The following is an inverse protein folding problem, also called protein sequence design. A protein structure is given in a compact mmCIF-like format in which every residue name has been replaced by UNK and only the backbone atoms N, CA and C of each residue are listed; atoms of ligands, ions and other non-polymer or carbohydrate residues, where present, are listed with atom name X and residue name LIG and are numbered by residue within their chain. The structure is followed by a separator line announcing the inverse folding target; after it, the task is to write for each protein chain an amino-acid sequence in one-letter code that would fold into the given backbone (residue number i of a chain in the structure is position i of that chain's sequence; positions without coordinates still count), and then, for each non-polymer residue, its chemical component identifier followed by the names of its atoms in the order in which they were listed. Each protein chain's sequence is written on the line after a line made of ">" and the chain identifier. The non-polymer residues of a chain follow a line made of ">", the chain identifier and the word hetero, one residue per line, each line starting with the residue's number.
data_IF_763331000550
#
_entry.id   IF_763331000550
#
_cell.length_a   1.000
_cell.length_b   1.000
_cell.length_c   1.000
_cell.angle_alpha   90.00
_cell.angle_beta   90.00
_cell.angle_gamma   90.00
#
_symmetry.space_group_name_H-M   'P 1'
#
loop_
_entity.id
_entity.type
_entity.pdbx_description
1 polymer ?
#
# COMPACT_ATOMS: atom_id res chain seq x y z
N UNK A 1 -34.96 21.41 39.62
CA UNK A 1 -35.29 21.21 38.11
C UNK A 1 -33.74 20.40 38.17
N UNK A 2 -33.67 19.06 38.04
CA UNK A 2 -33.23 18.44 37.81
C UNK A 2 -33.16 17.56 36.15
N UNK A 3 -32.24 18.72 35.04
CA UNK A 3 -32.50 18.01 33.94
C UNK A 3 -31.47 16.97 34.08
N UNK A 4 -32.85 15.84 33.47
CA UNK A 4 -32.41 14.39 33.24
C UNK A 4 -31.11 14.26 32.00
N UNK A 5 -30.20 13.42 32.24
CA UNK A 5 -29.42 13.28 31.23
C UNK A 5 -30.05 12.41 30.20
N UNK A 6 -29.88 12.83 28.86
CA UNK A 6 -30.49 11.87 28.21
C UNK A 6 -28.98 11.29 27.45
N UNK A 7 -28.86 10.05 28.27
CA UNK A 7 -27.98 8.91 28.16
C UNK A 7 -28.24 8.31 26.72
N UNK A 8 -28.15 8.84 25.76
CA UNK A 8 -28.66 8.20 24.26
C UNK A 8 -27.70 6.88 23.79
N UNK A 9 -26.43 6.46 24.48
CA UNK A 9 -26.17 5.51 24.06
C UNK A 9 -24.59 4.73 24.92
N UNK A 10 -25.04 4.12 26.29
CA UNK A 10 -24.04 3.52 26.53
C UNK A 10 -23.50 2.59 25.63
N UNK A 11 -24.20 2.10 24.81
CA UNK A 11 -23.56 1.13 24.24
C UNK A 11 -22.42 1.92 23.15
N UNK A 12 -22.52 2.95 22.53
CA UNK A 12 -21.55 3.94 22.06
C UNK A 12 -20.46 3.93 22.74
N UNK A 13 -20.44 3.86 24.16
CA UNK A 13 -19.12 3.71 24.78
C UNK A 13 -18.61 2.33 24.62
N UNK A 14 -19.06 0.92 24.90
CA UNK A 14 -18.54 0.37 24.79
C UNK A 14 -17.97 -0.33 23.18
N UNK A 15 -18.86 -0.11 22.61
CA UNK A 15 -18.36 0.11 20.97
C UNK A 15 -17.29 0.89 21.22
N UNK A 16 -16.90 2.54 21.50
CA UNK A 16 -16.11 2.61 21.18
C UNK A 16 -14.51 2.33 22.07
N UNK A 17 -14.95 1.47 23.19
CA UNK A 17 -13.62 1.14 24.06
C UNK A 17 -13.12 0.02 23.30
N UNK A 18 -14.36 -0.85 22.87
CA UNK A 18 -13.93 -2.33 22.20
C UNK A 18 -13.03 -2.06 20.91
N UNK A 19 -13.47 -0.30 19.91
CA UNK A 19 -12.66 -0.12 18.90
C UNK A 19 -10.95 0.39 19.33
N UNK A 20 -10.62 0.94 20.61
CA UNK A 20 -9.96 1.75 20.95
C UNK A 20 -8.80 0.69 21.25
N UNK A 21 -9.18 -0.61 22.23
CA UNK A 21 -8.76 -1.99 22.27
C UNK A 21 -7.92 -2.17 21.33
N UNK A 22 -8.84 -2.63 19.99
CA UNK A 22 -8.13 -3.29 18.74
C UNK A 22 -7.56 -2.17 18.07
N UNK A 23 -7.42 -1.14 17.87
CA UNK A 23 -6.51 -0.21 17.54
C UNK A 23 -4.93 -0.06 18.13
N UNK A 24 -4.90 -0.17 19.54
CA UNK A 24 -3.92 -0.43 20.00
C UNK A 24 -3.01 -2.07 19.63
N UNK A 25 -3.96 -3.14 20.03
CA UNK A 25 -3.99 -4.20 19.48
C UNK A 25 -3.05 -4.01 18.19
N UNK A 26 -3.78 -3.56 17.16
CA UNK A 26 -3.04 -3.19 15.57
C UNK A 26 -2.13 -2.20 15.41
N UNK A 27 -1.84 -1.54 15.97
CA UNK A 27 -1.02 -0.63 16.16
C UNK A 27 0.67 -1.19 16.52
N UNK A 28 0.26 -2.24 17.72
CA UNK A 28 1.36 -3.02 18.61
C UNK A 28 1.81 -3.69 17.47
N UNK A 29 1.10 -4.25 16.56
CA UNK A 29 1.11 -5.74 16.00
C UNK A 29 1.95 -5.14 14.51
N UNK A 30 1.24 -4.01 14.01
CA UNK A 30 2.53 -3.56 12.99
C UNK A 30 3.78 -2.94 13.55
N UNK A 31 3.58 -1.94 14.62
CA UNK A 31 5.66 -1.72 14.97
C UNK A 31 6.19 -3.04 15.34
N UNK A 32 5.76 -4.19 15.60
CA UNK A 32 6.18 -5.23 15.86
C UNK A 32 6.83 -6.24 14.35
N UNK A 33 5.58 -6.04 13.41
CA UNK A 33 6.49 -6.74 12.42
C UNK A 33 7.49 -6.07 11.79
N UNK A 34 7.08 -4.94 11.71
CA UNK A 34 8.02 -3.71 10.76
C UNK A 34 9.50 -3.78 11.95
N UNK A 35 9.58 -4.05 13.00
CA UNK A 35 10.76 -3.78 13.86
C UNK A 35 11.73 -5.33 13.40
N UNK A 36 10.76 -6.60 13.41
CA UNK A 36 10.92 -7.68 13.45
C UNK A 36 11.81 -8.23 12.27
N UNK A 37 10.99 -7.40 10.89
CA UNK A 37 11.57 -7.59 9.40
C UNK A 37 13.20 -6.65 9.22
N UNK A 38 13.19 -5.65 9.93
CA UNK A 38 14.74 -4.54 10.15
C UNK A 38 15.27 -5.49 11.10
N UNK A 39 15.13 -5.73 12.10
CA UNK A 39 16.12 -6.68 12.77
C UNK A 39 16.81 -7.96 12.21
N UNK A 40 15.89 -9.11 11.77
CA UNK A 40 16.04 -9.59 10.87
C UNK A 40 17.26 -9.61 9.71
N UNK A 41 16.73 -8.40 8.76
CA UNK A 41 17.29 -7.88 7.33
C UNK A 41 19.12 -7.30 8.28
N UNK A 42 18.98 -6.81 9.72
CA UNK A 42 20.39 -6.49 9.78
C UNK A 42 21.20 -7.81 10.66
N UNK A 43 20.89 -8.76 11.25
CA UNK A 43 21.09 -10.17 12.01
C UNK A 43 22.13 -10.35 10.45
N UNK A 44 21.01 -10.53 9.08
CA UNK A 44 21.48 -10.93 7.77
C UNK A 44 22.78 -10.39 7.53
N UNK A 45 22.28 -9.14 7.55
CA UNK A 45 23.59 -8.60 7.31
C UNK A 45 24.76 -8.67 8.01
N UNK A 46 24.98 -8.40 9.05
CA UNK A 46 25.83 -8.58 9.90
C UNK A 46 26.65 -10.21 10.04
N UNK A 47 25.87 -10.87 9.96
CA UNK A 47 26.40 -12.12 9.97
C UNK A 47 26.75 -13.00 9.01
N UNK A 48 25.65 -13.22 8.07
CA UNK A 48 25.60 -14.06 6.52
C UNK A 48 26.13 -13.83 5.57
N UNK A 49 25.61 -12.31 5.45
CA UNK A 49 26.25 -11.80 4.25
C UNK A 49 27.71 -11.43 3.89
N UNK A 50 28.35 -11.01 5.47
CA UNK A 50 29.97 -10.91 5.46
C UNK A 50 30.50 -12.14 4.86
N UNK A 51 29.92 -13.46 5.95
CA UNK A 51 30.44 -14.57 5.82
C UNK A 51 30.28 -15.39 4.34
N UNK A 52 29.62 -14.92 3.69
CA UNK A 52 29.27 -15.41 2.51
C UNK A 52 30.09 -14.48 1.37
N UNK A 53 30.65 -13.58 1.32
CA UNK A 53 31.32 -12.68 0.37
C UNK A 53 33.07 -12.63 1.04
N UNK A 54 32.91 -13.22 1.85
CA UNK A 54 34.10 -13.52 2.23
C UNK A 54 35.16 -15.31 2.18
N UNK A 55 33.67 -16.02 2.06
CA UNK A 55 34.01 -17.06 1.25
C UNK A 55 34.19 -17.02 -0.24
N UNK A 56 33.01 -15.94 -1.15
CA UNK A 56 33.43 -15.83 -2.56
C UNK A 56 34.47 -15.25 -2.77
N UNK A 57 34.84 -14.61 -2.16
CA UNK A 57 36.14 -13.66 -2.22
C UNK A 57 37.71 -14.93 -1.95
N UNK A 58 37.50 -15.79 -1.08
CA UNK A 58 38.34 -16.91 -1.06
C UNK A 58 38.58 -17.89 -2.33
N UNK A 59 37.36 -18.38 -2.71
CA UNK A 59 37.10 -18.95 -4.26
C UNK A 59 37.54 -18.25 -5.12
N UNK A 60 37.53 -17.01 -5.51
CA UNK A 60 37.71 -16.01 -6.57
C UNK A 60 39.17 -15.88 -6.64
N UNK A 61 39.82 -15.20 -5.57
CA UNK A 61 41.25 -15.49 -5.18
C UNK A 61 42.06 -16.80 -5.86
N UNK A 62 41.44 -17.49 -5.65
CA UNK A 62 41.93 -18.76 -5.70
C UNK A 62 41.89 -18.93 -7.39
N UNK A 63 40.40 -18.84 -7.66
CA UNK A 63 40.43 -18.47 -9.54
C UNK A 63 41.82 -18.18 -10.37
N UNK A 64 41.60 -16.66 -9.65
CA UNK A 64 42.90 -15.48 -9.65
C UNK A 64 44.40 -16.00 -9.92
N UNK A 65 44.76 -17.20 -8.75
CA UNK A 65 46.36 -17.70 -8.78
C UNK A 65 45.92 -18.82 -9.97
N UNK A 66 45.41 -19.58 -10.16
CA UNK A 66 45.29 -20.54 -11.21
C UNK A 66 45.35 -19.85 -12.21
N UNK A 67 44.26 -18.61 -12.67
CA UNK A 67 44.59 -18.09 -14.24
C UNK A 67 45.79 -17.22 -14.35
N UNK A 68 46.75 -17.03 -12.90
CA UNK A 68 48.18 -16.80 -13.33
C UNK A 68 49.33 -17.60 -13.39
N UNK A 69 48.84 -18.74 -12.62
CA UNK A 69 49.90 -20.16 -12.81
C UNK A 69 49.40 -20.49 -14.59
N UNK A 70 48.36 -20.39 -14.91
CA UNK A 70 48.29 -21.11 -16.51
C UNK A 70 48.69 -19.99 -17.34
N UNK A 71 48.81 -18.90 -17.13
CA UNK A 71 49.49 -18.03 -17.97
C UNK A 71 51.12 -17.86 -17.68
N UNK A 72 51.20 -18.10 -16.76
CA UNK A 72 52.91 -18.53 -16.26
C UNK A 72 53.47 -19.49 -17.13
N UNK A 73 52.64 -20.38 -17.52
CA UNK A 73 53.15 -21.57 -17.67
C UNK A 73 52.92 -21.52 -18.96
N UNK A 74 52.02 -21.15 -20.10
CA UNK A 74 52.02 -20.68 -21.24
C UNK A 74 53.13 -20.12 -22.48
N UNK A 75 53.57 -18.89 -20.94
CA UNK A 75 54.23 -18.33 -21.54
C UNK A 75 56.08 -18.84 -21.29
N UNK A 76 56.23 -19.74 -20.45
CA UNK A 76 57.33 -20.23 -19.76
C UNK A 76 57.77 -21.24 -20.42
N UNK A 77 56.47 -22.20 -21.27
CA UNK A 77 56.70 -23.28 -21.78
C UNK A 77 56.40 -23.13 -22.99
N UNK A 78 57.73 -23.80 -24.12
CA UNK A 78 57.47 -23.67 -25.30
C UNK A 78 56.43 -25.53 -26.17
N UNK A 79 55.37 -25.06 -26.80
CA UNK A 79 55.12 -25.93 -27.47
C UNK A 79 56.17 -27.31 -28.03
N UNK A 80 55.64 -28.39 -28.38
CA UNK A 80 56.06 -29.79 -28.72
C UNK A 80 56.52 -29.36 -30.49
N UNK A 81 56.31 -27.96 -31.05
CA UNK A 81 57.36 -27.38 -32.10
C UNK A 81 58.49 -26.30 -31.97
N UNK A 82 58.15 -26.32 -30.47
CA UNK A 82 59.54 -24.97 -30.04
C UNK A 82 59.55 -23.24 -30.15
N UNK A 83 57.88 -23.26 -30.73
CA UNK A 83 57.21 -22.10 -30.49
C UNK A 83 56.61 -21.71 -29.58
N UNK A 84 56.45 -20.67 -28.71
CA UNK A 84 55.85 -20.04 -27.25
C UNK A 84 54.23 -19.79 -28.27
N UNK A 85 53.31 -20.42 -27.72
CA UNK A 85 51.65 -20.36 -28.00
C UNK A 85 51.68 -18.76 -27.86
N UNK A 86 50.67 -18.47 -28.59
CA UNK A 86 49.73 -17.37 -28.21
C UNK A 86 48.92 -16.96 -26.44
N UNK A 87 49.25 -16.52 -25.63
CA UNK A 87 48.88 -16.57 -24.69
C UNK A 87 47.55 -15.06 -24.39
N UNK A 88 46.88 -14.57 -25.27
CA UNK A 88 45.65 -14.03 -25.18
C UNK A 88 44.52 -14.78 -24.50
N UNK A 89 43.84 -15.35 -24.61
CA UNK A 89 43.16 -16.23 -23.66
C UNK A 89 43.41 -16.58 -22.34
N UNK A 90 44.31 -16.89 -22.00
CA UNK A 90 45.26 -16.69 -21.42
C UNK A 90 44.83 -15.60 -20.13
N UNK A 91 45.37 -14.70 -20.80
CA UNK A 91 45.28 -12.76 -20.36
C UNK A 91 44.09 -12.66 -20.41
N UNK A 92 43.09 -12.74 -21.17
CA UNK A 92 41.65 -12.40 -21.40
C UNK A 92 40.83 -13.24 -20.07
N UNK A 93 41.04 -14.23 -19.34
CA UNK A 93 40.90 -15.36 -18.37
C UNK A 93 40.96 -14.83 -17.32
N UNK A 94 42.38 -14.35 -16.80
CA UNK A 94 43.18 -13.81 -15.89
C UNK A 94 42.28 -12.37 -15.58
N UNK A 95 42.24 -11.55 -16.55
CA UNK A 95 41.36 -10.15 -16.49
C UNK A 95 40.04 -10.60 -15.73
N UNK A 96 39.44 -10.93 -16.41
CA UNK A 96 37.70 -11.60 -16.08
C UNK A 96 37.90 -11.99 -14.62
N UNK A 97 38.78 -13.17 -14.38
CA UNK A 97 39.30 -13.38 -12.73
C UNK A 97 39.10 -12.31 -12.00
N UNK A 98 40.15 -11.34 -11.91
CA UNK A 98 40.50 -10.10 -11.69
C UNK A 98 39.18 -9.35 -11.36
N UNK A 99 38.36 -8.76 -12.20
CA UNK A 99 37.41 -8.51 -12.15
C UNK A 99 36.09 -8.94 -11.47
N UNK A 100 35.57 -10.22 -11.20
CA UNK A 100 34.89 -10.99 -10.27
C UNK A 100 35.12 -10.78 -9.06
N UNK A 101 36.48 -10.57 -8.75
CA UNK A 101 37.03 -10.89 -7.31
C UNK A 101 37.08 -9.34 -6.91
N UNK A 102 37.47 -7.99 -7.91
CA UNK A 102 37.02 -6.47 -8.00
C UNK A 102 35.38 -6.64 -7.01
N UNK A 103 34.63 -7.17 -8.02
CA UNK A 103 33.07 -7.21 -8.15
C UNK A 103 32.77 -7.87 -6.40
N UNK A 104 33.16 -8.97 -5.78
CA UNK A 104 32.89 -9.49 -4.70
C UNK A 104 33.18 -8.72 -3.91
N UNK A 105 34.75 -8.13 -3.44
CA UNK A 105 35.31 -7.16 -2.54
C UNK A 105 34.50 -5.90 -2.85
N UNK A 106 33.86 -5.52 -3.65
CA UNK A 106 33.04 -4.09 -3.75
C UNK A 106 31.46 -4.86 -2.80
N UNK A 107 31.04 -5.57 -3.62
CA UNK A 107 30.08 -6.42 -2.91
C UNK A 107 29.98 -6.58 -1.39
N UNK A 108 31.24 -6.79 -0.42
CA UNK A 108 31.54 -7.57 0.62
C UNK A 108 31.96 -5.35 1.57
N UNK A 109 32.49 -4.61 0.92
CA UNK A 109 32.39 -3.24 0.88
C UNK A 109 30.92 -2.59 1.38
N UNK A 110 30.21 -3.11 0.44
CA UNK A 110 28.48 -2.52 0.14
C UNK A 110 27.99 -2.78 1.52
N UNK A 111 27.84 -4.57 1.44
CA UNK A 111 26.72 -5.19 2.33
C UNK A 111 27.52 -4.22 3.97
N UNK A 112 29.29 -4.09 4.34
CA UNK A 112 29.60 -3.46 5.30
C UNK A 112 29.30 -1.90 5.51
N UNK A 113 28.75 -1.04 4.89
CA UNK A 113 28.30 0.06 4.33
C UNK A 113 27.14 0.37 4.95
N UNK A 114 26.31 -0.69 4.39
CA UNK A 114 24.54 -0.65 4.34
C UNK A 114 24.43 -1.46 5.45
N UNK A 115 25.02 -2.10 6.53
CA UNK A 115 24.74 -2.96 7.71
C UNK A 115 24.97 -1.80 8.62
N UNK A 116 25.74 -1.02 8.87
CA UNK A 116 25.67 0.19 9.30
C UNK A 116 24.94 1.38 9.37
N UNK A 117 24.62 1.62 8.14
CA UNK A 117 23.51 2.69 7.69
C UNK A 117 22.20 1.76 8.07
N UNK A 118 21.98 0.47 7.91
CA UNK A 118 20.94 0.14 8.25
C UNK A 118 20.62 0.17 9.92
N UNK A 119 21.82 0.17 10.64
CA UNK A 119 21.64 0.42 12.42
C UNK A 119 21.21 1.50 12.64
N UNK A 120 21.72 2.50 12.17
CA UNK A 120 21.29 3.45 12.41
C UNK A 120 20.27 4.37 11.75
N UNK A 121 19.49 3.58 10.99
CA UNK A 121 18.42 3.76 10.34
C UNK A 121 17.29 3.27 11.63
N UNK A 122 17.54 2.11 11.84
CA UNK A 122 16.85 1.46 13.07
C UNK A 122 16.47 2.36 14.18
N UNK A 123 17.58 2.61 14.79
CA UNK A 123 17.32 3.28 15.73
C UNK A 123 16.95 4.67 15.90
N UNK A 124 16.80 5.98 14.07
CA UNK A 124 16.19 6.53 14.38
C UNK A 124 15.16 6.30 13.92
N UNK A 125 14.46 5.25 13.57
CA UNK A 125 13.30 4.57 13.40
C UNK A 125 12.40 4.53 14.61
N UNK A 126 13.08 3.85 15.64
CA UNK A 126 13.02 3.33 17.08
C UNK A 126 12.49 4.71 17.93
N UNK A 127 13.79 5.68 18.20
CA UNK A 127 12.97 7.09 18.80
C UNK A 127 12.01 7.81 17.85
N UNK A 128 11.74 7.63 16.78
CA UNK A 128 10.58 8.17 16.21
C UNK A 128 9.29 7.58 16.56
N UNK A 129 8.61 6.18 16.52
CA UNK A 129 7.93 5.58 17.49
C UNK A 129 7.54 5.43 18.23
N UNK A 130 8.61 5.72 19.24
CA UNK A 130 8.71 5.17 20.86
C UNK A 130 7.30 5.83 21.30
N UNK A 131 6.80 6.85 21.46
CA UNK A 131 5.82 7.53 21.68
C UNK A 131 4.76 6.67 21.35
N UNK A 132 4.58 6.42 19.73
CA UNK A 132 3.21 5.67 19.61
C UNK A 132 3.03 4.25 20.16
N UNK A 133 4.31 3.75 20.40
CA UNK A 133 4.62 2.35 21.17
C UNK A 133 4.30 2.19 22.74
N UNK A 134 4.66 3.33 23.43
CA UNK A 134 4.55 3.95 24.69
C UNK A 134 2.73 4.15 24.82
N UNK A 135 2.28 4.79 23.92
CA UNK A 135 1.21 5.18 24.05
C UNK A 135 -0.29 4.26 23.71
N UNK A 136 0.12 3.17 22.82
CA UNK A 136 -0.70 1.91 22.40
C UNK A 136 -0.33 0.62 23.59
N UNK A 137 0.91 1.09 24.32
CA UNK A 137 1.23 -0.25 25.21
C UNK A 137 0.25 0.27 26.89
N UNK A 138 0.23 1.43 26.69
CA UNK A 138 0.07 2.02 27.82
C UNK A 138 -1.31 3.30 28.52
N UNK A 139 -1.41 4.29 27.48
CA UNK A 139 -2.02 5.10 27.39
C UNK A 139 -3.59 4.83 27.23
N UNK A 140 -3.57 3.67 25.91
CA UNK A 140 -5.05 2.95 25.57
C UNK A 140 -5.68 2.00 26.71
N UNK A 141 -5.00 1.10 27.43
CA UNK A 141 -5.56 0.15 28.24
C UNK A 141 -5.85 1.07 29.19
N UNK A 142 -5.13 2.90 29.89
CA UNK A 142 -5.66 3.47 30.22
C UNK A 142 -6.54 4.25 30.44
N UNK A 143 -6.98 4.47 28.86
CA UNK A 143 -7.94 4.99 28.60
C UNK A 143 -9.41 4.26 28.43
N UNK A 144 -9.05 2.86 28.15
CA UNK A 144 -9.74 2.09 28.14
C UNK A 144 -10.95 1.81 29.70
N UNK A 145 -10.17 1.77 30.43
CA UNK A 145 -10.23 1.24 32.16
C UNK A 145 -11.23 2.86 32.46
N UNK A 146 -10.67 4.05 31.77
CA UNK A 146 -11.58 5.07 31.82
C UNK A 146 -13.00 5.09 31.66
N UNK A 147 -13.19 4.56 30.41
CA UNK A 147 -14.27 4.38 29.63
C UNK A 147 -15.22 2.97 30.33
N UNK A 148 -14.33 2.49 31.01
CA UNK A 148 -15.17 1.44 31.93
C UNK A 148 -15.68 1.90 33.07
N UNK A 149 -15.22 2.73 33.77
CA UNK A 149 -15.70 3.47 34.44
C UNK A 149 -16.88 4.43 34.15
N UNK A 150 -17.07 5.62 33.22
CA UNK A 150 -17.70 6.00 32.91
C UNK A 150 -18.80 5.11 32.52
N UNK A 151 -18.91 3.95 31.77
CA UNK A 151 -20.21 3.27 31.69
C UNK A 151 -20.81 2.56 32.84
N UNK A 152 -20.29 1.97 33.60
CA UNK A 152 -20.55 1.87 34.99
C UNK A 152 -21.32 2.85 35.60
N UNK A 153 -20.79 4.09 35.80
CA UNK A 153 -21.59 5.21 36.55
C UNK A 153 -22.85 5.45 35.74
N UNK A 154 -23.02 5.09 34.36
CA UNK A 154 -24.06 5.68 33.83
C UNK A 154 -25.10 4.92 33.89
N UNK A 155 -25.16 3.25 33.88
CA UNK A 155 -25.59 1.93 33.99
C UNK A 155 -26.23 2.62 35.72
N UNK A 156 -25.40 2.78 36.66
CA UNK A 156 -26.20 2.90 38.05
C UNK A 156 -27.17 4.22 37.82
N UNK A 157 -27.05 5.65 37.18
CA UNK A 157 -27.93 6.49 36.88
C UNK A 157 -28.95 5.89 36.44
N UNK A 158 -28.99 5.23 34.73
CA UNK A 158 -30.39 4.19 34.21
C UNK A 158 -30.95 3.50 35.82
N UNK A 159 -30.11 2.71 36.63
CA UNK A 159 -30.80 2.00 37.21
C UNK A 159 -31.68 2.54 38.57
N UNK A 160 -31.23 3.69 38.67
CA UNK A 160 -32.12 4.68 39.92
C UNK A 160 -33.01 5.47 39.33
N UNK A 161 -33.47 5.82 37.94
CA UNK A 161 -34.33 6.70 37.29
C UNK A 161 -35.43 5.68 37.98
N UNK A 162 -36.65 6.68 38.53
CA UNK A 162 -37.94 6.29 38.43
C UNK A 162 -39.09 5.78 37.07
N UNK A 163 -39.45 4.20 37.31
CA UNK A 163 -40.66 4.13 36.55
C UNK A 163 -41.48 5.14 35.79
N UNK A 164 -41.27 6.05 35.08
CA UNK A 164 -42.61 6.70 34.44
C UNK A 164 -42.58 6.44 32.81
N UNK A 165 -43.89 5.83 32.61
CA UNK A 165 -43.89 6.06 31.09
C UNK A 165 -43.58 5.17 29.81
N UNK A 166 -43.79 3.71 30.36
CA UNK A 166 -43.46 3.31 28.78
C UNK A 166 -44.49 2.90 27.88
N UNK A 167 -44.25 2.77 26.34
CA UNK A 167 -45.29 1.90 25.87
C UNK A 167 -44.48 0.60 25.64
N UNK A 168 -44.76 -0.24 25.48
CA UNK A 168 -44.57 -1.42 25.59
C UNK A 168 -44.70 -1.83 24.27
N UNK A 169 -43.65 -2.43 23.78
CA UNK A 169 -43.06 -4.17 22.60
C UNK A 169 -42.58 -4.06 21.75
N UNK A 170 -41.21 -4.17 21.78
CA UNK A 170 -40.67 -5.64 21.18
C UNK A 170 -39.53 -5.99 22.21
N UNK A 171 -39.47 -7.14 22.79
CA UNK A 171 -38.68 -7.89 23.24
C UNK A 171 -38.80 -9.08 22.48
N UNK A 172 -37.74 -9.81 21.80
CA UNK A 172 -37.75 -10.91 21.55
C UNK A 172 -36.04 -11.19 21.61
N UNK A 173 -35.74 -12.08 22.27
CA UNK A 173 -34.22 -12.77 21.78
C UNK A 173 -33.23 -12.55 22.43
N UNK A 174 -33.56 -12.75 24.41
CA UNK A 174 -31.58 -13.30 24.69
C UNK A 174 -31.21 -14.57 24.87
N UNK A 175 -30.58 -15.25 24.13
CA UNK A 175 -29.90 -16.08 24.65
C UNK A 175 -29.61 -17.13 23.22
N UNK A 176 -28.42 -16.76 22.86
CA UNK A 176 -27.31 -17.54 22.67
C UNK A 176 -25.81 -17.27 22.58
N UNK A 177 -24.59 -17.78 23.21
CA UNK A 177 -23.65 -17.41 23.61
C UNK A 177 -23.18 -18.82 22.10
N UNK A 178 -23.01 -17.74 20.85
CA UNK A 178 -21.87 -18.22 19.55
C UNK A 178 -21.05 -17.69 19.09
N UNK A 179 -20.11 -18.09 18.97
CA UNK A 179 -19.29 -17.39 18.09
C UNK A 179 -19.37 -16.54 16.58
N UNK A 180 -19.51 -15.34 17.00
CA UNK A 180 -20.10 -14.49 15.82
C UNK A 180 -18.67 -13.89 15.16
N UNK A 181 -18.11 -14.25 14.23
CA UNK A 181 -17.28 -13.54 13.27
C UNK A 181 -18.54 -12.57 12.71
N UNK A 182 -18.33 -11.57 13.07
CA UNK A 182 -19.22 -10.58 12.54
C UNK A 182 -18.13 -9.84 11.28
N UNK A 183 -19.27 -9.64 10.07
CA UNK A 183 -19.17 -9.11 8.77
C UNK A 183 -17.35 -8.31 9.04
N UNK A 184 -16.47 -8.73 8.40
CA UNK A 184 -15.49 -8.35 8.57
C UNK A 184 -15.59 -6.86 7.61
N UNK A 185 -16.28 -5.53 8.01
CA UNK A 185 -16.30 -4.44 7.40
C UNK A 185 -15.69 -3.99 7.05
N UNK A 186 -14.85 -3.68 5.59
CA UNK A 186 -13.39 -3.14 5.23
C UNK A 186 -13.48 -1.68 6.09
N UNK A 187 -12.20 -1.63 6.72
CA UNK A 187 -11.59 -0.21 7.18
C UNK A 187 -12.35 1.17 6.42
N UNK A 188 -12.37 0.79 5.21
CA UNK A 188 -12.53 2.00 3.92
C UNK A 188 -14.13 2.32 4.05
N UNK A 189 -14.78 1.97 5.41
CA UNK A 189 -16.65 1.68 5.71
C UNK A 189 -16.81 3.26 6.06
N UNK A 190 -15.15 3.86 7.11
CA UNK A 190 -15.72 5.25 7.46
C UNK A 190 -15.94 6.47 6.41
N UNK A 191 -15.10 5.96 5.48
CA UNK A 191 -14.92 7.22 4.31
C UNK A 191 -16.62 7.48 3.60
N UNK A 192 -17.33 6.66 4.07
CA UNK A 192 -18.87 7.10 3.74
C UNK A 192 -19.34 8.37 4.40
N UNK A 193 -18.67 8.10 5.41
CA UNK A 193 -18.92 9.57 6.29
C UNK A 193 -18.44 10.93 6.05
N UNK A 194 -17.32 10.81 5.38
CA UNK A 194 -16.22 11.75 4.99
C UNK A 194 -17.28 12.88 3.90
N UNK A 195 -18.11 11.96 2.91
CA UNK A 195 -18.77 12.66 1.99
C UNK A 195 -19.67 13.77 2.42
N UNK A 196 -19.44 14.79 1.83
CA UNK A 196 -20.44 15.90 2.04
C UNK A 196 -21.80 15.56 1.80
N UNK A 197 -22.59 16.22 2.85
CA UNK A 197 -24.09 16.30 2.58
C UNK A 197 -24.65 16.79 1.11
N UNK A 198 -25.71 16.01 0.98
CA UNK A 198 -26.35 16.51 -0.35
C UNK A 198 -26.78 17.83 -0.67
N UNK A 199 -27.00 18.55 0.34
CA UNK A 199 -27.18 20.28 0.40
C UNK A 199 -25.58 21.18 0.16
N UNK A 200 -24.40 20.71 0.72
CA UNK A 200 -23.07 20.83 0.16
C UNK A 200 -22.40 20.55 -1.14
N UNK A 201 -22.87 19.82 -1.21
CA UNK A 201 -22.58 19.24 -2.96
C UNK A 201 -23.48 19.84 -3.85
N UNK A 202 -24.86 20.12 -3.20
CA UNK A 202 -25.46 20.91 -4.55
C UNK A 202 -25.07 22.27 -4.70
N UNK A 203 -24.34 22.86 -3.56
CA UNK A 203 -24.23 24.06 -3.59
C UNK A 203 -22.61 24.28 -4.00
N UNK A 204 -21.51 22.84 -4.48
CA UNK A 204 -20.79 23.18 -5.10
C UNK A 204 -20.55 23.75 -6.26
N UNK A 205 -19.17 24.89 -6.43
CA UNK A 205 -19.28 25.72 -7.21
C UNK A 205 -18.74 24.95 -8.45
N UNK A 206 -19.38 25.42 -9.60
CA UNK A 206 -18.50 24.97 -11.22
C UNK A 206 -17.38 25.41 -11.52
N UNK A 207 -16.86 24.17 -12.00
CA UNK A 207 -15.20 24.34 -11.90
C UNK A 207 -14.56 23.81 -13.05
N UNK A 208 -13.86 24.35 -13.89
CA UNK A 208 -13.17 24.01 -15.29
C UNK A 208 -11.79 22.71 -14.19
N UNK A 209 -11.54 21.55 -14.67
CA UNK A 209 -10.54 20.33 -13.99
C UNK A 209 -9.55 21.40 -14.31
N UNK A 210 -8.41 21.65 -13.33
CA UNK A 210 -7.00 21.77 -13.49
C UNK A 210 -5.83 20.96 -14.40
N UNK A 211 -5.34 21.44 -15.11
CA UNK A 211 -4.42 20.88 -15.69
C UNK A 211 -3.70 20.31 -14.59
N UNK A 212 -3.74 18.99 -14.28
CA UNK A 212 -3.09 18.63 -13.06
C UNK A 212 -2.60 16.68 -13.47
N UNK A 213 -1.24 16.72 -12.80
CA UNK A 213 -0.75 15.53 -12.19
C UNK A 213 -1.40 14.89 -11.21
N UNK A 214 -2.48 14.29 -11.41
CA UNK A 214 -2.64 13.12 -10.17
C UNK A 214 -1.74 12.37 -9.61
N UNK A 215 -2.10 12.62 -8.41
CA UNK A 215 -1.29 11.34 -7.91
C UNK A 215 -1.54 10.23 -7.69
N UNK A 216 -2.47 9.66 -7.78
CA UNK A 216 -2.88 8.24 -7.95
C UNK A 216 -2.49 7.87 -8.95
N UNK A 217 -2.27 6.73 -9.08
CA UNK A 217 -1.82 5.58 -10.31
C UNK A 217 -3.27 6.00 -11.49
N UNK A 218 -2.64 5.30 -12.71
CA UNK A 218 -3.31 5.38 -13.62
C UNK A 218 -3.97 3.32 -13.94
N UNK A 219 -5.65 3.12 -13.89
CA UNK A 219 -5.90 1.55 -13.75
C UNK A 219 -5.49 0.93 -15.03
N UNK A 220 -4.48 0.09 -14.24
CA UNK A 220 -3.92 -0.87 -15.44
C UNK A 220 -4.41 -2.14 -15.81
N UNK A 221 -4.56 -2.62 -17.04
CA UNK A 221 -5.05 -3.86 -17.69
C UNK A 221 -5.65 -4.71 -16.48
N UNK A 222 -4.55 -5.31 -15.97
CA UNK A 222 -5.03 -5.94 -14.69
C UNK A 222 -6.03 -5.68 -13.72
N UNK A 223 -6.14 -4.23 -13.17
CA UNK A 223 -7.11 -3.76 -12.48
C UNK A 223 -8.40 -3.33 -13.38
N UNK A 224 -8.23 -3.10 -14.36
CA UNK A 224 -9.47 -3.04 -14.95
C UNK A 224 -10.10 -4.32 -15.65
N UNK A 225 -9.22 -5.22 -16.02
CA UNK A 225 -10.09 -6.68 -15.76
C UNK A 225 -10.68 -7.27 -14.74
N UNK A 226 -9.96 -6.75 -13.70
CA UNK A 226 -10.45 -6.92 -12.07
C UNK A 226 -12.01 -6.30 -11.61
N UNK A 227 -11.95 -5.26 -12.22
CA UNK A 227 -13.41 -4.12 -12.21
C UNK A 227 -14.02 -4.96 -13.25
N UNK A 228 -14.08 -5.40 -14.31
CA UNK A 228 -15.20 -6.42 -14.95
C UNK A 228 -16.24 -7.57 -14.43
N UNK A 229 -15.21 -8.41 -13.47
CA UNK A 229 -15.60 -9.32 -12.82
C UNK A 229 -15.84 -9.13 -11.37
N UNK A 230 -16.25 -7.81 -11.15
CA UNK A 230 -16.96 -7.18 -9.52
C UNK A 230 -18.28 -7.95 -10.21
N UNK A 231 -19.26 -8.43 -9.15
CA UNK A 231 -20.84 -9.49 -8.82
C UNK A 231 -21.80 -7.77 -9.12
N UNK A 232 -21.50 -6.78 -9.78
CA UNK A 232 -22.22 -5.64 -9.71
C UNK A 232 -22.88 -5.22 -10.87
N UNK A 233 -24.11 -4.49 -11.15
CA UNK A 233 -24.87 -4.18 -12.58
C UNK A 233 -24.01 -2.81 -12.69
N UNK A 234 -23.08 -2.70 -13.92
CA UNK A 234 -22.72 -1.35 -14.38
C UNK A 234 -24.00 -0.16 -14.42
N UNK A 235 -23.90 0.32 -14.07
CA UNK A 235 -25.01 1.78 -14.92
C UNK A 235 -23.71 2.88 -15.20
N UNK A 236 -23.88 3.06 -16.36
CA UNK A 236 -22.55 3.95 -16.73
C UNK A 236 -23.37 5.42 -16.95
N UNK A 237 -22.40 6.62 -16.08
CA UNK A 237 -23.04 7.84 -15.84
C UNK A 237 -23.01 8.79 -17.43
N UNK A 238 -23.87 9.47 -17.79
CA UNK A 238 -24.08 10.40 -18.75
C UNK A 238 -23.10 11.56 -19.04
N UNK A 239 -21.93 11.25 -20.48
CA UNK A 239 -21.17 12.49 -20.23
C UNK A 239 -21.34 14.00 -19.80
N UNK A 240 -22.87 14.15 -20.36
CA UNK A 240 -23.40 16.06 -19.60
C UNK A 240 -23.60 15.68 -17.86
N UNK A 241 -23.48 14.75 -16.95
CA UNK A 241 -23.41 14.89 -15.81
C UNK A 241 -22.70 15.39 -15.03
N UNK A 242 -23.07 15.97 -14.00
CA UNK A 242 -22.36 16.52 -13.58
C UNK A 242 -21.85 15.61 -11.84
N UNK A 243 -20.74 15.86 -11.24
CA UNK A 243 -19.80 15.23 -10.57
C UNK A 243 -19.38 16.15 -9.38
N UNK A 244 -19.23 15.65 -8.50
CA UNK A 244 -18.47 16.63 -7.07
C UNK A 244 -17.46 16.29 -6.52
N UNK A 245 -16.02 17.09 -6.73
CA UNK A 245 -14.84 16.58 -6.09
C UNK A 245 -14.55 17.49 -5.26
N UNK A 246 -13.96 17.02 -3.94
CA UNK A 246 -13.01 17.94 -3.05
C UNK A 246 -11.75 18.48 -3.87
N UNK A 247 -11.50 19.65 -3.96
CA UNK A 247 -10.14 20.12 -4.77
C UNK A 247 -8.75 19.73 -4.18
N UNK A 248 -8.61 19.03 -3.00
CA UNK A 248 -7.57 18.01 -2.34
C UNK A 248 -7.50 16.87 -2.62
N UNK A 249 -8.44 16.27 -3.19
CA UNK A 249 -8.30 14.94 -4.06
C UNK A 249 -7.53 14.86 -5.28
N UNK A 250 -7.26 15.51 -6.14
CA UNK A 250 -6.01 15.65 -7.23
C UNK A 250 -5.00 15.67 -6.43
N UNK A 251 -4.11 15.76 -5.24
CA UNK A 251 -3.09 15.94 -4.75
C UNK A 251 -2.86 15.01 -3.72
N UNK A 252 -3.57 14.62 -3.70
CA UNK A 252 -3.80 13.53 -2.10
C UNK A 252 -3.06 12.11 -2.77
N UNK A 253 -2.85 11.53 -1.70
CA UNK A 253 -1.78 10.35 -2.36
C UNK A 253 -2.88 9.37 -2.29
N UNK A 254 -4.04 9.76 -1.60
CA UNK A 254 -4.97 8.42 -1.72
C UNK A 254 -6.97 8.67 -1.66
N UNK A 255 -7.44 8.53 -2.54
CA UNK A 255 -8.70 8.84 -2.82
C UNK A 255 -9.66 8.22 -2.95
N UNK A 256 -11.14 8.19 -2.51
CA UNK A 256 -11.98 7.92 -2.83
C UNK A 256 -13.19 8.26 -3.90
N UNK A 257 -13.60 7.37 -4.25
CA UNK A 257 -14.89 7.79 -5.21
C UNK A 257 -15.96 7.16 -4.36
N UNK A 258 -17.05 7.83 -4.37
CA UNK A 258 -18.44 7.44 -3.79
C UNK A 258 -19.10 7.57 -4.97
N UNK A 259 -20.12 6.30 -5.71
CA UNK A 259 -21.57 6.65 -6.07
C UNK A 259 -22.32 6.89 -5.02
N UNK A 260 -23.52 8.01 -4.61
CA UNK A 260 -24.79 7.79 -4.44
C UNK A 260 -25.76 8.17 -5.28
N UNK A 261 -26.95 8.38 -4.72
CA UNK A 261 -28.47 8.63 -5.24
C UNK A 261 -28.17 10.03 -5.91
N UNK A 262 -28.36 10.09 -7.09
CA UNK A 262 -28.51 11.63 -7.51
C UNK A 262 -29.09 12.02 -7.01
N UNK A 263 -29.10 13.59 -6.22
CA UNK A 263 -30.07 14.38 -5.62
C UNK A 263 -30.40 15.86 -6.31
N UNK A 264 -30.12 16.16 -7.17
CA UNK A 264 -29.91 17.55 -8.00
C UNK A 264 -30.15 16.97 -9.78
N UNK A 265 -30.80 17.65 -10.34
CA UNK A 265 -30.55 17.75 -12.08
C UNK A 265 -29.71 17.64 -12.47
N UNK A 266 -29.06 16.65 -13.26
CA UNK A 266 -27.75 16.08 -14.16
C UNK A 266 -27.04 16.10 -13.15
N UNK A 267 -27.07 15.40 -11.54
CA UNK A 267 -26.15 14.79 -10.46
C UNK A 267 -25.78 13.52 -11.23
N UNK A 268 -24.73 13.12 -11.30
CA UNK A 268 -24.08 11.71 -11.90
C UNK A 268 -23.93 11.02 -10.38
N UNK A 269 -24.35 11.66 -9.27
CA UNK A 269 -23.80 11.24 -7.97
C UNK A 269 -23.22 10.48 -7.28
N UNK A 270 -21.91 11.23 -8.71
CA UNK A 270 -20.17 10.99 -7.92
C UNK A 270 -20.05 12.20 -7.46
N UNK A 271 -19.43 11.78 -6.13
CA UNK A 271 -18.37 12.20 -5.35
C UNK A 271 -16.81 11.73 -5.51
N UNK A 272 -16.28 12.30 -5.35
CA UNK A 272 -14.23 12.35 -5.06
C UNK A 272 -13.92 12.93 -3.81
N UNK A 273 -13.26 12.16 -3.11
CA UNK A 273 -12.54 13.21 -1.94
C UNK A 273 -11.47 12.58 -1.39
N UNK A 274 -10.26 13.04 -0.86
CA UNK A 274 -9.28 12.63 0.07
C UNK A 274 -9.68 11.10 0.99
N UNK A 275 -9.20 10.35 1.11
CA UNK A 275 -9.04 8.92 1.64
C UNK A 275 -8.10 9.04 2.95
N UNK A 276 -7.03 10.11 3.02
CA UNK A 276 -6.80 10.88 4.32
C UNK A 276 -7.68 11.96 4.47
N UNK A 277 -7.17 11.93 6.11
CA UNK A 277 -7.93 13.11 6.92
C UNK A 277 -6.98 14.24 6.87
N UNK A 278 -7.48 14.55 5.05
CA UNK A 278 -7.03 16.24 4.54
C UNK A 278 -8.26 17.36 5.39
N UNK A 279 -7.59 18.60 5.76
CA UNK A 279 -8.23 19.59 6.21
C UNK A 279 -9.96 20.18 5.02
N UNK A 280 -10.35 20.42 4.97
CA UNK A 280 -11.76 20.76 4.28
C UNK A 280 -11.01 21.43 3.33
N UNK A 281 -11.47 21.39 1.79
CA UNK A 281 -11.05 21.78 0.80
C UNK A 281 -12.25 22.48 -0.02
N UNK A 282 -11.84 23.34 -0.57
CA UNK A 282 -13.29 23.50 -1.90
C UNK A 282 -13.90 22.14 -2.81
N UNK A 283 -15.09 22.57 -2.26
CA UNK A 283 -15.80 21.46 -3.22
C UNK A 283 -15.80 22.16 -4.68
N UNK A 284 -15.43 21.34 -5.59
CA UNK A 284 -15.71 21.71 -7.09
C UNK A 284 -16.98 20.69 -8.02
N UNK A 285 -17.86 21.63 -8.89
CA UNK A 285 -18.76 20.49 -9.37
C UNK A 285 -18.34 20.35 -10.96
N UNK A 286 -18.02 19.06 -11.47
CA UNK A 286 -17.09 19.12 -12.95
C UNK A 286 -17.92 17.96 -13.86
N UNK A 287 -18.32 18.77 -14.70
CA UNK A 287 -18.40 16.95 -15.78
C UNK A 287 -17.96 15.96 -15.88
N UNK A 288 -18.54 14.93 -16.10
CA UNK A 288 -17.80 13.74 -16.11
C UNK A 288 -17.02 13.63 -17.19
N UNK A 289 -17.62 14.30 -18.49
CA UNK A 289 -17.21 14.64 -19.93
C UNK A 289 -15.44 15.02 -19.69
N UNK A 290 -15.69 16.16 -18.49
CA UNK A 290 -14.39 17.11 -18.24
C UNK A 290 -13.52 15.94 -17.69
N UNK A 291 -13.73 15.28 -16.66
CA UNK A 291 -12.79 14.11 -15.96
C UNK A 291 -12.67 13.42 -16.65
N UNK A 292 -13.12 12.74 -17.65
CA UNK A 292 -12.66 11.26 -18.47
C UNK A 292 -12.12 11.99 -19.75
N UNK A 293 -12.28 13.19 -20.22
CA UNK A 293 -11.23 13.87 -21.04
C UNK A 293 -9.52 13.98 -20.66
N UNK A 294 -9.34 14.17 -19.34
CA UNK A 294 -7.82 14.28 -18.39
C UNK A 294 -7.63 13.15 -18.08
N UNK A 295 -8.51 11.87 -17.45
CA UNK A 295 -8.35 10.60 -17.18
C UNK A 295 -9.00 9.43 -17.75
N UNK A 296 -8.81 9.19 -18.76
CA UNK A 296 -10.21 8.34 -19.47
C UNK A 296 -9.69 6.94 -18.82
N UNK A 297 -8.79 6.49 -18.08
CA UNK A 297 -8.86 5.03 -17.38
C UNK A 297 -9.95 4.92 -16.04
N UNK A 298 -10.35 5.89 -15.74
CA UNK A 298 -11.61 5.86 -14.86
C UNK A 298 -12.90 5.31 -14.88
N UNK A 299 -13.07 5.45 -16.71
CA UNK A 299 -14.24 4.84 -16.99
C UNK A 299 -14.73 3.73 -16.26
N UNK A 300 -14.03 2.67 -16.03
CA UNK A 300 -14.71 1.43 -15.58
C UNK A 300 -15.09 1.85 -14.01
N UNK A 301 -14.59 2.93 -13.39
CA UNK A 301 -14.74 3.29 -12.04
C UNK A 301 -15.90 3.69 -12.46
N UNK A 302 -16.34 4.81 -12.98
CA UNK A 302 -17.41 5.78 -12.80
C UNK A 302 -18.45 4.54 -13.03
N UNK A 303 -18.25 3.78 -14.43
CA UNK A 303 -19.76 2.48 -14.52
C UNK A 303 -20.38 1.81 -13.06
N UNK A 304 -19.40 1.89 -11.92
CA UNK A 304 -20.14 1.38 -11.00
C UNK A 304 -21.55 1.99 -10.76
N UNK A 305 -22.56 1.02 -10.14
CA UNK A 305 -23.97 1.29 -9.50
C UNK A 305 -23.79 2.07 -8.37
N UNK A 306 -24.61 2.75 -7.92
CA UNK A 306 -25.50 3.84 -7.14
C UNK A 306 -25.17 2.77 -5.43
N UNK A 307 -24.39 2.89 -4.57
CA UNK A 307 -23.98 2.49 -2.90
C UNK A 307 -22.66 2.03 -3.32
N UNK A 308 -21.70 2.30 -4.36
CA UNK A 308 -20.15 1.44 -4.28
C UNK A 308 -19.42 2.93 -3.96
N UNK A 309 -18.18 2.24 -3.09
CA UNK A 309 -17.05 2.93 -2.81
C UNK A 309 -16.23 2.44 -3.76
N UNK A 310 -15.39 3.12 -4.09
CA UNK A 310 -14.06 2.73 -4.53
C UNK A 310 -12.87 3.67 -3.75
N UNK A 311 -11.35 2.59 -3.48
CA UNK A 311 -10.40 3.96 -3.08
C UNK A 311 -9.74 3.15 -3.51
N UNK A 312 -8.86 4.40 -4.06
CA UNK A 312 -7.65 4.65 -4.83
C UNK A 312 -6.41 5.21 -4.45
N UNK A 313 -5.06 4.49 -4.71
CA UNK A 313 -3.86 4.89 -4.03
C UNK A 313 -2.54 5.33 -5.33
N UNK A 314 -1.62 4.90 -4.72
CA UNK A 314 -0.43 5.28 -5.59
C UNK A 314 -0.13 3.55 -6.23
N UNK A 315 -0.67 2.40 -6.29
CA UNK A 315 -0.84 1.37 -6.96
C UNK A 315 -2.19 0.80 -7.75
N UNK A 316 -3.21 1.83 -7.75
CA UNK A 316 -4.23 1.70 -8.24
C UNK A 316 -5.31 1.52 -7.29
N UNK A 317 -6.05 0.73 -7.93
CA UNK A 317 -7.51 0.59 -6.41
C UNK A 317 -7.11 -0.92 -5.88
N UNK A 318 -7.14 -0.26 -4.65
CA UNK A 318 -7.13 -0.52 -3.30
C UNK A 318 -8.47 -1.06 -2.53
N UNK A 319 -9.18 -1.13 -2.52
CA UNK A 319 -10.57 -1.66 -2.60
C UNK A 319 -11.98 -0.74 -3.43
N UNK A 320 -12.89 -2.22 -3.25
CA UNK A 320 -14.19 -1.67 -4.00
C UNK A 320 -15.31 -2.41 -2.93
N UNK A 321 -16.30 -1.29 -2.38
CA UNK A 321 -17.36 -1.68 -1.28
C UNK A 321 -18.50 -1.84 -1.84
N UNK A 322 -19.66 -2.52 -1.68
CA UNK A 322 -20.88 -2.44 -2.33
C UNK A 322 -21.06 -1.73 -1.00
N UNK A 323 -22.99 -1.66 -1.32
CA UNK A 323 -23.74 -0.71 -0.46
C UNK A 323 -23.90 -1.54 1.19
N UNK A 324 -23.37 -2.58 1.11
CA UNK A 324 -22.81 -3.29 2.32
C UNK A 324 -22.01 -3.18 3.47
N UNK A 325 -20.80 -2.35 2.62
CA UNK A 325 -19.71 -2.30 3.31
C UNK A 325 -18.76 -2.95 3.10
N UNK A 326 -19.05 -4.50 2.00
CA UNK A 326 -18.70 -5.84 2.14
C UNK A 326 -17.44 -5.28 0.52
N UNK A 327 -15.98 -5.39 1.15
CA UNK A 327 -15.13 -5.42 0.24
C UNK A 327 -14.84 -6.50 -0.98
N UNK A 328 -15.32 -6.10 -2.03
CA UNK A 328 -15.47 -7.06 -3.46
C UNK A 328 -14.01 -7.08 -4.18
N UNK A 329 -13.01 -6.25 -3.92
CA UNK A 329 -11.93 -5.92 -4.94
C UNK A 329 -10.80 -7.31 -4.36
N UNK A 330 -10.50 -7.52 -3.54
CA UNK A 330 -9.71 -8.94 -2.78
C UNK A 330 -10.28 -10.32 -3.87
N UNK A 331 -10.83 -10.51 -4.10
CA UNK A 331 -12.18 -11.53 -4.65
C UNK A 331 -11.91 -11.37 -6.11
N UNK A 332 -12.02 -10.20 -6.80
CA UNK A 332 -12.40 -9.74 -8.22
C UNK A 332 -10.40 -9.81 -8.50
N UNK A 333 -9.79 -9.04 -7.84
CA UNK A 333 -8.35 -9.21 -8.70
C UNK A 333 -7.74 -10.29 -7.99
N UNK A 334 -7.89 -11.39 -7.38
CA UNK A 334 -7.51 -13.21 -7.09
C UNK A 334 -8.23 -13.79 -8.25
N UNK A 335 -8.90 -13.25 -9.05
CA UNK A 335 -9.41 -14.27 -10.72
C UNK A 335 -8.91 -13.58 -11.80
N UNK A 336 -8.42 -12.31 -11.39
CA UNK A 336 -7.52 -12.16 -13.10
C UNK A 336 -5.78 -12.56 -12.77
N UNK A 337 -5.10 -12.66 -10.85
CA UNK A 337 -3.20 -12.62 -11.38
C UNK A 337 -3.56 -13.81 -10.42
N UNK A 338 -4.18 -14.98 -9.57
CA UNK A 338 -4.30 -16.16 -9.40
C UNK A 338 -3.56 -15.90 -7.93
N UNK A 339 -3.54 -15.17 -7.62
CA UNK A 339 -2.38 -14.64 -6.31
C UNK A 339 -2.93 -14.40 -4.85
N UNK A 340 -3.28 -14.82 -3.96
CA UNK A 340 -3.74 -14.64 -2.53
C UNK A 340 -3.05 -13.50 -2.51
N UNK A 341 -3.91 -12.12 -1.72
CA UNK A 341 -3.09 -10.98 -1.10
C UNK A 341 -1.96 -10.97 -0.20
N UNK A 342 -1.81 -12.47 0.13
CA UNK A 342 -0.29 -12.41 1.48
C UNK A 342 0.54 -13.34 0.38
N UNK A 343 0.79 -13.62 -0.83
CA UNK A 343 2.00 -14.39 -1.80
C UNK A 343 2.56 -13.09 -2.44
N UNK A 344 2.05 -12.14 -3.16
CA UNK A 344 2.73 -10.84 -4.00
C UNK A 344 3.99 -10.06 -3.33
N UNK A 345 4.37 -10.30 -1.58
CA UNK A 345 5.80 -10.15 -1.02
C UNK A 345 7.11 -11.25 -1.99
N UNK A 346 6.72 -12.09 -2.72
CA UNK A 346 7.76 -13.02 -2.76
C UNK A 346 7.91 -13.67 -4.60
N UNK A 347 7.94 -12.40 -5.24
CA UNK A 347 8.41 -12.94 -6.37
C UNK A 347 9.06 -11.61 -7.30
N UNK A 348 10.67 -11.13 -6.83
CA UNK A 348 11.51 -10.87 -7.76
C UNK A 348 11.93 -11.73 -9.21
N UNK A 349 11.85 -11.00 -10.51
CA UNK A 349 11.37 -12.20 -11.26
C UNK A 349 13.46 -12.04 -12.02
N UNK A 350 14.08 -12.80 -11.78
CA UNK A 350 15.01 -13.20 -12.14
C UNK A 350 15.39 -12.70 -13.85
N UNK A 351 16.04 -11.83 -14.14
CA UNK A 351 16.38 -11.29 -15.19
C UNK A 351 17.19 -12.68 -15.49
N UNK A 352 16.80 -13.58 -16.53
CA UNK A 352 17.85 -14.56 -17.57
C UNK A 352 18.25 -13.49 -18.56
N UNK A 353 20.29 -13.03 -18.50
CA UNK A 353 20.74 -12.41 -19.58
C UNK A 353 21.05 -13.93 -20.72
N UNK A 354 20.49 -13.86 -21.79
CA UNK A 354 20.42 -14.63 -22.98
C UNK A 354 20.61 -13.84 -23.81
N UNK A 355 21.63 -13.92 -24.85
CA UNK A 355 22.12 -12.76 -25.90
C UNK A 355 21.50 -13.54 -27.01
N UNK A 356 21.81 -12.42 -28.16
CA UNK A 356 21.55 -12.48 -29.55
C UNK A 356 21.57 -10.75 -30.17
N UNK A 357 22.68 -10.31 -30.79
CA UNK A 357 23.03 -10.82 -31.62
C UNK A 357 23.01 -10.22 -33.25
N UNK A 358 23.56 -9.42 -33.32
CA UNK A 358 23.35 -8.81 -35.32
C UNK A 358 22.53 -7.59 -35.19
N UNK A 359 22.61 -6.75 -36.43
CA UNK A 359 24.22 -6.66 -37.08
C UNK A 359 23.55 -4.97 -38.24
N UNK A 360 24.53 -4.96 -38.78
CA UNK A 360 24.23 -3.36 -39.56
C UNK A 360 23.93 -2.49 -40.00
N UNK A 361 25.08 -1.38 -39.86
CA UNK A 361 25.34 -0.76 -41.36
C UNK A 361 24.72 0.38 -41.49
N UNK A 362 25.63 1.64 -41.92
CA UNK A 362 26.46 2.03 -42.90
C UNK A 362 27.16 3.76 -42.23
N UNK A 363 27.59 4.21 -43.32
CA UNK A 363 28.71 4.86 -43.06
C UNK A 363 28.64 6.31 -43.17
N UNK A 364 30.03 7.28 -43.41
CA UNK A 364 30.88 8.75 -44.24
C UNK A 364 30.57 9.43 -42.97
N UNK A 365 31.36 10.40 -43.06
CA UNK A 365 32.56 10.40 -43.79
C UNK A 365 33.19 11.95 -42.95
N UNK A 366 34.56 12.22 -43.38
CA UNK A 366 35.31 13.50 -43.41
C UNK A 366 35.54 14.83 -42.34
N UNK A 367 35.81 15.54 -41.60
CA UNK A 367 37.17 15.59 -42.12
C UNK A 367 38.19 16.91 -41.18
N UNK A 368 39.23 16.81 -41.07
CA UNK A 368 39.64 18.11 -40.46
C UNK A 368 39.07 19.18 -39.18
N UNK A 369 40.09 19.53 -37.80
CA UNK A 369 40.81 20.05 -37.77
C UNK A 369 41.79 20.01 -36.45
#
# INVERSE_FOLDING_TARGET
>A
MAGGARVESIEALRAFRTAWIKFGEAVTLALQDAESEMQRTLVWLETEAPTYWAGQIRKRQEAVSRAKEALRQKQMYKDFSGRTPSAVDEQKALALAMKRLEEAEEKLAAVKKYARRLAREIDLYKGSVQRLATSAMSDIPLAASRIDRMVATLEQYVALAPAGEAPAAEAAGAGAAESEVGPRLSPWCRLRRSTPRPDVRAAAARAALPATDWKIAIVGPAHREALAYLPLEKQPPQPSQWMVLNAAAITAASVYFERLPAQFPDDSGWYVGPADDSEPHELWCISIESLLAARPDLRPVLELPVGVLVVMDASGVAAVLDARAEDLWPAALYKVTGARMGDAAATVPQASSAGAGGNASAPGQTEAQ
#
